data_IF_335629007606
#
_entry.id   IF_335629007606
#
_cell.length_a   1.000
_cell.length_b   1.000
_cell.length_c   1.000
_cell.angle_alpha   90.00
_cell.angle_beta   90.00
_cell.angle_gamma   90.00
#
_symmetry.space_group_name_H-M   'P 1'
#
loop_
_entity.id
_entity.type
_entity.pdbx_description
1 polymer ?
#
# COMPACT_ATOMS: atom_id res chain seq x y z
N UNK A 1 -7.32 3.75 10.44
CA UNK A 1 -6.89 1.89 11.20
C UNK A 1 -7.82 1.06 9.64
N UNK A 2 -8.91 1.47 8.75
CA UNK A 2 -9.35 1.09 7.49
C UNK A 2 -8.05 1.19 6.55
N UNK A 3 -7.46 2.07 6.02
CA UNK A 3 -6.54 2.12 5.54
C UNK A 3 -5.27 1.71 5.60
N UNK A 4 -4.93 1.66 6.58
CA UNK A 4 -3.54 0.49 7.19
C UNK A 4 -4.09 -0.87 6.74
N UNK A 5 -5.37 -1.60 6.69
CA UNK A 5 -5.35 -2.89 7.21
C UNK A 5 -5.85 -2.98 5.60
N UNK A 6 -6.20 -2.14 4.86
CA UNK A 6 -6.34 -2.06 3.28
C UNK A 6 -4.38 -1.67 2.42
N UNK A 7 -3.92 -1.07 2.83
CA UNK A 7 -2.36 -1.26 2.35
C UNK A 7 -1.77 -2.38 2.68
N UNK A 8 -1.78 -3.06 4.30
CA UNK A 8 -1.17 -4.23 4.21
C UNK A 8 -1.85 -5.20 3.23
N UNK A 9 -3.37 -5.51 3.10
CA UNK A 9 -3.66 -6.53 2.20
C UNK A 9 -2.60 -6.34 0.80
N UNK A 10 -3.08 -5.05 0.48
CA UNK A 10 -2.27 -4.96 -0.90
C UNK A 10 -0.96 -4.95 -0.79
N UNK A 11 -0.26 -4.89 -0.01
CA UNK A 11 1.01 -5.35 -0.06
C UNK A 11 1.72 -6.59 0.35
N UNK A 12 0.78 -7.25 1.23
CA UNK A 12 0.83 -8.73 1.11
C UNK A 12 0.36 -9.40 -0.33
N UNK A 13 -0.90 -9.18 -0.78
CA UNK A 13 -0.75 -9.83 -2.16
C UNK A 13 -0.08 -9.38 -2.86
N UNK A 14 0.83 -8.46 -3.13
CA UNK A 14 1.85 -8.37 -4.38
C UNK A 14 3.21 -9.16 -4.23
N UNK A 15 3.68 -9.17 -3.09
CA UNK A 15 4.59 -9.54 -2.42
C UNK A 15 3.95 -11.33 -2.85
N UNK A 16 3.00 -12.01 -2.50
CA UNK A 16 2.29 -13.87 -2.59
C UNK A 16 2.38 -13.83 -4.46
N UNK A 17 1.72 -12.47 -5.30
CA UNK A 17 1.86 -12.70 -6.75
C UNK A 17 3.43 -12.90 -7.26
N UNK A 18 4.51 -11.94 -6.70
CA UNK A 18 5.48 -11.93 -7.19
C UNK A 18 6.90 -13.38 -6.80
N UNK A 19 5.96 -14.23 -5.75
CA UNK A 19 6.18 -15.73 -5.22
C UNK A 19 5.90 -16.62 -6.31
N UNK A 20 4.64 -16.45 -6.10
CA UNK A 20 3.82 -17.69 -6.98
C UNK A 20 4.05 -17.53 -8.66
N UNK A 21 4.64 -16.34 -8.96
CA UNK A 21 5.28 -16.44 -10.39
C UNK A 21 6.59 -16.44 -10.46
N UNK A 22 7.54 -16.31 -9.75
CA UNK A 22 8.93 -15.86 -10.12
C UNK A 22 9.61 -16.99 -9.16
N UNK A 23 9.27 -17.26 -7.93
CA UNK A 23 10.02 -17.80 -6.93
C UNK A 23 9.64 -19.34 -6.09
N UNK A 24 8.51 -19.78 -6.75
CA UNK A 24 8.01 -20.95 -6.04
C UNK A 24 8.41 -22.22 -7.01
N UNK A 25 8.90 -21.84 -8.02
CA UNK A 25 9.38 -22.59 -9.02
C UNK A 25 10.42 -23.20 -8.96
N UNK A 26 11.69 -22.53 -8.40
CA UNK A 26 12.28 -22.58 -7.86
C UNK A 26 13.06 -23.61 -6.53
N UNK A 27 14.50 -24.32 -6.78
CA UNK A 27 15.10 -25.45 -5.98
C UNK A 27 15.74 -25.21 -4.68
N UNK A 28 15.56 -23.25 -4.66
CA UNK A 28 16.20 -22.78 -3.51
C UNK A 28 15.16 -22.50 -2.46
N UNK A 29 15.03 -23.94 -1.59
CA UNK A 29 13.77 -24.08 -0.61
C UNK A 29 14.15 -23.17 0.22
N UNK A 30 15.76 -23.03 1.09
CA UNK A 30 15.88 -22.24 2.09
C UNK A 30 15.47 -20.91 1.87
N UNK A 31 15.88 -20.12 0.81
CA UNK A 31 15.40 -18.37 0.40
C UNK A 31 14.24 -18.37 0.04
N UNK A 32 13.33 -19.31 -0.34
CA UNK A 32 11.87 -19.17 -0.49
C UNK A 32 11.13 -18.98 0.68
N UNK A 33 11.65 -20.06 1.77
CA UNK A 33 11.62 -19.77 3.37
C UNK A 33 11.93 -18.48 3.31
N UNK A 34 12.81 -17.66 3.50
CA UNK A 34 13.34 -16.66 4.36
C UNK A 34 12.39 -15.53 3.76
N UNK A 35 12.48 -15.57 2.22
CA UNK A 35 11.57 -14.42 1.68
C UNK A 35 9.74 -14.75 2.13
N UNK A 36 9.39 -15.90 2.20
CA UNK A 36 7.79 -15.69 2.71
C UNK A 36 7.69 -15.33 4.10
N UNK A 37 8.52 -15.73 5.01
CA UNK A 37 8.82 -15.40 6.68
C UNK A 37 8.81 -13.63 6.43
N UNK A 38 9.76 -13.05 5.83
CA UNK A 38 10.50 -11.95 5.93
C UNK A 38 9.13 -11.10 5.20
N UNK A 39 8.92 -11.21 3.81
CA UNK A 39 7.70 -10.35 3.47
C UNK A 39 6.42 -9.97 3.73
N UNK A 40 5.93 -11.46 4.93
CA UNK A 40 4.94 -11.17 5.69
C UNK A 40 4.89 -10.45 7.00
N UNK A 41 5.90 -10.36 7.16
CA UNK A 41 6.20 -9.26 8.36
C UNK A 41 6.58 -7.78 7.46
N UNK A 42 7.34 -7.66 6.70
CA UNK A 42 7.33 -6.26 5.84
C UNK A 42 6.38 -5.36 5.27
N UNK A 43 5.24 -6.54 4.95
CA UNK A 43 3.56 -6.10 4.44
C UNK A 43 3.50 -5.38 5.77
N UNK A 44 3.15 -5.90 6.60
CA UNK A 44 2.95 -5.15 8.21
C UNK A 44 3.75 -4.07 8.50
N UNK A 45 4.70 -3.79 8.11
CA UNK A 45 5.77 -2.98 8.69
C UNK A 45 5.83 -1.50 7.36
N UNK A 46 5.76 -1.89 6.58
CA UNK A 46 6.37 -0.89 5.69
C UNK A 46 5.49 0.03 5.93
N UNK A 47 3.64 0.29 5.90
CA UNK A 47 3.11 1.14 6.00
C UNK A 47 3.11 2.22 7.24
N UNK A 48 3.64 1.75 8.23
CA UNK A 48 4.43 2.82 9.45
C UNK A 48 5.80 3.46 8.76
N UNK A 49 6.26 2.72 8.15
CA UNK A 49 7.34 3.77 7.57
C UNK A 49 7.55 4.64 7.08
N UNK A 50 7.06 6.13 7.24
CA UNK A 50 7.32 7.04 6.33
C UNK A 50 8.04 7.90 5.78
N UNK A 51 8.98 8.21 5.08
CA UNK A 51 10.31 8.38 4.65
C UNK A 51 9.98 10.21 4.20
N UNK A 52 10.17 10.79 4.82
CA UNK A 52 10.28 12.46 4.40
C UNK A 52 10.55 12.99 3.38
N UNK A 53 11.86 12.54 3.23
CA UNK A 53 12.78 12.59 1.81
C UNK A 53 11.93 12.74 0.50
N UNK A 54 11.11 11.36 0.41
CA UNK A 54 10.70 11.49 -0.61
C UNK A 54 9.75 12.38 -1.09
N UNK A 55 8.81 13.47 -0.26
CA UNK A 55 7.84 13.65 -0.10
C UNK A 55 8.35 15.24 -1.19
N UNK A 56 9.88 15.50 -0.75
CA UNK A 56 10.83 16.52 -1.69
C UNK A 56 10.96 16.48 -2.94
N UNK A 57 10.79 15.52 -3.30
CA UNK A 57 11.05 14.69 -4.88
C UNK A 57 9.71 15.13 -5.93
N UNK A 58 8.70 14.93 -5.44
CA UNK A 58 8.07 15.39 -6.05
C UNK A 58 6.86 17.09 -6.06
N UNK A 59 7.35 17.69 -7.64
CA UNK A 59 6.39 19.15 -7.07
C UNK A 59 5.26 18.86 -6.59
N UNK A 60 4.49 19.83 -5.86
CA UNK A 60 3.80 20.25 -5.04
C UNK A 60 2.78 21.13 -6.65
N UNK A 61 1.43 20.40 -6.35
CA UNK A 61 0.77 20.21 -7.64
C UNK A 61 0.20 21.81 -8.44
N UNK A 62 0.36 21.88 -9.99
CA UNK A 62 0.51 22.46 -10.70
C UNK A 62 -1.06 23.53 -10.96
N UNK A 63 -1.89 23.26 -9.89
CA UNK A 63 -3.37 23.78 -9.91
C UNK A 63 -3.61 24.58 -8.46
N UNK A 64 -3.91 25.52 -8.95
CA UNK A 64 -4.20 26.81 -7.51
C UNK A 64 -5.29 26.30 -7.70
N UNK A 65 -6.21 25.59 -6.66
CA UNK A 65 -7.55 25.16 -5.93
C UNK A 65 -7.62 26.88 -5.11
N UNK A 66 -8.72 27.08 -5.83
CA UNK A 66 -9.48 28.71 -5.14
C UNK A 66 -11.24 28.15 -4.15
N UNK A 67 -10.98 28.76 -3.69
CA UNK A 67 -11.83 28.08 -2.40
C UNK A 67 -13.56 28.67 -2.79
N UNK A 68 -14.56 27.89 -2.36
CA UNK A 68 -15.63 27.98 -2.86
C UNK A 68 -16.59 29.05 -3.13
N UNK A 69 -17.33 28.97 -4.35
CA UNK A 69 -18.34 29.92 -4.30
C UNK A 69 -19.77 29.94 -4.49
N UNK A 70 -20.03 30.12 -3.19
CA UNK A 70 -21.36 29.97 -2.85
C UNK A 70 -22.37 30.85 -3.33
N UNK A 71 -23.12 30.59 -4.92
CA UNK A 71 -24.05 31.92 -5.36
C UNK A 71 -25.74 30.56 -4.98
N UNK A 72 -26.81 31.86 -3.94
CA UNK A 72 -28.09 32.09 -3.73
C UNK A 72 -28.05 32.24 -2.63
N UNK A 73 -29.45 32.97 -1.70
CA UNK A 73 -29.55 33.36 -0.59
C UNK A 73 -28.66 32.15 0.80
N UNK A 74 -28.05 32.55 1.63
CA UNK A 74 -27.53 31.48 2.56
C UNK A 74 -28.21 32.27 4.00
N UNK A 75 -29.33 33.46 3.90
CA UNK A 75 -29.82 33.23 5.12
C UNK A 75 -29.54 31.70 6.18
N UNK A 76 -28.85 31.56 7.06
CA UNK A 76 -28.98 30.37 7.97
C UNK A 76 -29.59 28.97 7.14
N UNK A 77 -29.43 28.27 6.32
CA UNK A 77 -29.26 26.93 6.27
C UNK A 77 -28.38 25.93 6.80
N UNK A 78 -28.25 25.79 8.24
CA UNK A 78 -27.77 24.56 8.43
C UNK A 78 -28.03 23.59 7.68
N UNK A 79 -26.66 23.34 6.99
CA UNK A 79 -27.16 21.70 6.19
C UNK A 79 -28.07 20.83 6.67
N UNK A 80 -29.13 21.12 6.67
CA UNK A 80 -29.92 20.03 6.84
C UNK A 80 -30.59 19.31 5.62
N UNK A 81 -28.59 18.59 4.41
CA UNK A 81 -28.52 17.62 4.16
C UNK A 81 -29.47 16.41 4.97
N UNK A 82 -30.43 16.38 4.83
CA UNK A 82 -30.89 14.95 4.77
C UNK A 82 -29.96 13.64 4.79
N UNK A 83 -28.88 13.59 5.81
CA UNK A 83 -28.11 12.07 6.04
C UNK A 83 -29.19 11.21 6.20
N UNK A 84 -29.26 10.61 4.91
CA UNK A 84 -29.78 8.89 4.94
C UNK A 84 -29.07 8.40 6.06
N UNK A 85 -29.18 8.72 7.48
CA UNK A 85 -28.79 8.35 9.06
C UNK A 85 -29.96 7.19 8.54
N UNK A 86 -29.43 5.66 7.56
CA UNK A 86 -29.09 4.80 8.15
C UNK A 86 -28.60 4.49 9.49
N UNK A 87 -28.81 4.87 10.10
CA UNK A 87 -28.44 4.67 11.82
C UNK A 87 -27.66 3.09 11.80
N UNK A 88 -26.72 3.14 11.32
CA UNK A 88 -25.45 2.51 11.65
C UNK A 88 -24.39 2.42 11.66
N UNK A 89 -24.82 3.55 12.88
CA UNK A 89 -23.83 4.27 13.60
C UNK A 89 -22.94 3.26 14.18
N UNK A 90 -22.33 2.56 14.22
CA UNK A 90 -21.44 1.19 14.56
C UNK A 90 -20.67 2.13 15.21
N UNK A 91 -20.46 2.37 16.78
CA UNK A 91 -19.90 3.11 17.02
C UNK A 91 -18.40 2.63 16.94
N UNK A 92 -17.23 3.48 16.80
CA UNK A 92 -15.84 3.16 15.73
C UNK A 92 -15.02 1.98 17.29
N UNK A 93 -16.11 2.35 18.71
CA UNK A 93 -15.28 1.45 19.89
C UNK A 93 -16.05 -0.01 20.34
N UNK A 94 -17.33 0.43 19.47
CA UNK A 94 -17.80 -1.70 19.03
C UNK A 94 -17.09 -2.19 17.96
N UNK A 95 -16.74 -1.82 16.97
CA UNK A 95 -16.00 -2.62 15.96
C UNK A 95 -14.95 -2.71 16.59
N UNK A 96 -14.32 -2.13 17.13
CA UNK A 96 -13.05 -2.50 17.78
C UNK A 96 -13.04 -3.61 19.18
N UNK A 97 -13.87 -3.41 19.87
CA UNK A 97 -14.52 -4.27 21.02
C UNK A 97 -14.80 -5.39 20.42
N UNK A 98 -15.64 -5.86 19.39
CA UNK A 98 -15.91 -6.84 18.55
C UNK A 98 -14.36 -7.32 17.72
N UNK A 99 -13.47 -6.73 17.15
CA UNK A 99 -12.60 -7.17 16.92
C UNK A 99 -11.57 -8.07 17.87
N UNK A 100 -11.62 -7.32 18.99
CA UNK A 100 -11.03 -7.53 20.23
C UNK A 100 -11.42 -9.06 20.60
N UNK A 101 -12.60 -9.05 20.69
CA UNK A 101 -13.58 -10.53 20.66
C UNK A 101 -13.45 -11.94 19.94
N UNK A 102 -13.71 -10.97 18.71
CA UNK A 102 -13.01 -12.36 17.97
C UNK A 102 -11.82 -12.43 18.43
N UNK A 103 -10.51 -11.81 18.19
CA UNK A 103 -9.16 -11.97 18.51
C UNK A 103 -9.15 -13.26 19.71
N UNK A 104 -9.88 -12.75 20.68
CA UNK A 104 -9.73 -13.37 22.15
C UNK A 104 -9.96 -14.96 22.12
N UNK A 105 -11.09 -14.81 20.97
CA UNK A 105 -11.92 -16.60 20.61
C UNK A 105 -10.85 -17.29 19.57
N UNK A 106 -10.43 -16.80 19.15
CA UNK A 106 -8.98 -17.36 18.27
C UNK A 106 -8.73 -17.79 18.72
N UNK A 107 -7.71 -17.21 20.08
CA UNK A 107 -6.62 -17.63 20.97
C UNK A 107 -7.16 -18.82 21.29
N UNK A 108 -8.04 -18.58 22.18
CA UNK A 108 -8.74 -19.92 23.20
C UNK A 108 -8.79 -20.97 21.89
N UNK A 109 -9.07 -20.84 20.97
CA UNK A 109 -8.82 -22.25 20.17
C UNK A 109 -7.60 -22.73 19.47
N UNK A 110 -6.74 -21.72 19.69
CA UNK A 110 -5.33 -22.02 19.45
C UNK A 110 -4.72 -22.68 20.49
N UNK A 111 -5.17 -22.08 21.84
CA UNK A 111 -4.49 -22.81 23.27
C UNK A 111 -4.89 -24.20 23.16
N UNK A 112 -6.06 -24.51 23.00
CA UNK A 112 -6.96 -25.52 23.11
C UNK A 112 -6.22 -26.33 22.31
N UNK A 113 -6.02 -26.51 21.22
CA UNK A 113 -5.11 -27.20 20.00
C UNK A 113 -3.61 -27.67 20.22
N UNK A 114 -3.31 -26.52 20.80
CA UNK A 114 -1.67 -26.60 21.79
C UNK A 114 -1.53 -27.50 23.05
N UNK A 115 -2.81 -27.25 23.81
CA UNK A 115 -3.25 -27.94 24.66
C UNK A 115 -2.92 -29.57 24.60
N UNK A 116 -3.77 -29.86 23.43
CA UNK A 116 -4.44 -31.36 22.97
C UNK A 116 -3.13 -31.78 22.06
N UNK A 117 -2.29 -31.30 21.80
CA UNK A 117 -0.74 -31.49 21.00
C UNK A 117 -0.18 -31.92 22.07
N UNK A 118 0.30 -31.12 23.09
CA UNK A 118 0.86 -31.55 24.63
C UNK A 118 0.22 -32.59 24.96
N UNK A 119 -0.61 -32.49 25.39
CA UNK A 119 -1.30 -33.79 26.31
C UNK A 119 -1.08 -34.79 25.16
N UNK A 120 -1.17 -34.96 24.13
CA UNK A 120 -0.59 -36.34 22.87
C UNK A 120 0.78 -36.74 23.41
N UNK A 121 1.37 -35.40 23.56
CA UNK A 121 3.08 -35.99 23.93
C UNK A 121 3.20 -36.03 24.88
N UNK A 122 2.44 -35.89 26.00
CA UNK A 122 2.86 -36.12 27.51
C UNK A 122 2.32 -37.71 27.80
N UNK A 123 1.34 -38.10 27.66
CA UNK A 123 0.83 -39.02 27.64
C UNK A 123 1.26 -40.38 26.74
N UNK A 124 1.68 -40.36 25.73
CA UNK A 124 2.30 -41.58 25.12
C UNK A 124 3.80 -41.44 25.76
N UNK A 125 3.85 -43.10 25.49
CA UNK A 125 5.43 -43.44 25.72
C UNK A 125 6.42 -42.67 24.56
N UNK A 126 8.01 -42.25 25.51
CA UNK A 126 9.13 -41.70 24.84
C UNK A 126 10.14 -42.30 25.10
N UNK A 127 10.89 -42.38 23.44
CA UNK A 127 12.22 -43.22 23.43
C UNK A 127 13.20 -41.85 22.92
N UNK A 128 14.36 -41.80 23.65
CA UNK A 128 15.31 -40.76 22.96
C UNK A 128 16.29 -41.50 21.71
N UNK A 129 16.43 -40.83 20.69
CA UNK A 129 17.01 -40.89 19.69
C UNK A 129 18.12 -40.22 18.96
N UNK A 130 19.23 -39.63 18.68
CA UNK A 130 19.78 -39.30 17.91
C UNK A 130 19.19 -37.42 18.48
N UNK A 131 19.35 -36.98 19.67
CA UNK A 131 18.74 -36.00 20.30
C UNK A 131 17.49 -35.45 19.63
N UNK A 132 16.29 -36.55 19.07
CA UNK A 132 15.08 -36.34 19.19
C UNK A 132 14.44 -37.12 20.60
N UNK A 133 12.99 -36.78 20.19
CA UNK A 133 12.26 -37.24 21.29
C UNK A 133 10.79 -38.38 20.41
N UNK A 134 11.26 -39.73 19.94
CA UNK A 134 10.24 -40.41 19.44
C UNK A 134 8.92 -40.96 20.30
N UNK A 135 7.90 -40.39 20.14
CA UNK A 135 6.78 -40.76 21.02
C UNK A 135 5.85 -41.85 20.15
N UNK A 136 6.01 -42.54 20.50
CA UNK A 136 5.37 -44.38 19.89
C UNK A 136 3.34 -43.67 19.78
N UNK A 137 2.79 -43.46 19.00
CA UNK A 137 0.83 -43.59 19.47
C UNK A 137 0.82 -45.10 19.31
N UNK A 138 -0.07 -45.37 20.17
CA UNK A 138 -0.57 -46.82 20.00
C UNK A 138 -2.36 -46.59 19.28
N UNK A 139 -1.67 -47.85 17.93
CA UNK A 139 -3.19 -47.82 17.43
C UNK A 139 -3.67 -46.61 16.52
N UNK A 140 -2.31 -46.09 15.86
CA UNK A 140 -2.43 -45.03 14.76
C UNK A 140 -1.35 -45.84 13.67
N UNK A 141 -2.01 -45.34 12.43
CA UNK A 141 -1.05 -44.75 11.59
C UNK A 141 -0.56 -43.73 10.80
N UNK A 142 -0.70 -42.54 11.72
CA UNK A 142 -0.42 -41.01 11.66
C UNK A 142 1.31 -40.69 12.11
N UNK A 143 1.74 -40.10 11.36
CA UNK A 143 3.40 -39.64 12.09
C UNK A 143 3.49 -38.10 11.96
N UNK A 144 3.56 -37.29 12.98
CA UNK A 144 3.74 -36.00 12.86
C UNK A 144 5.05 -34.99 14.18
N UNK A 145 5.21 -34.23 13.42
CA UNK A 145 6.44 -33.75 14.16
C UNK A 145 5.69 -32.32 14.65
N UNK A 146 6.58 -32.32 15.77
CA UNK A 146 6.38 -30.97 17.05
C UNK A 146 7.61 -30.83 17.64
N UNK A 147 7.96 -29.44 17.25
CA UNK A 147 9.65 -29.18 17.41
C UNK A 147 10.65 -30.07 17.59
N UNK A 148 11.08 -30.67 18.44
CA UNK A 148 11.98 -32.05 18.76
C UNK A 148 11.30 -33.24 19.49
N UNK A 149 9.87 -33.51 18.89
CA UNK A 149 9.33 -34.37 19.13
C UNK A 149 8.30 -35.10 18.12
N UNK A 150 8.59 -36.53 17.89
CA UNK A 150 8.96 -37.00 15.97
C UNK A 150 7.54 -37.95 16.87
N UNK A 151 6.38 -37.70 16.57
CA UNK A 151 5.06 -39.03 17.13
C UNK A 151 5.45 -39.73 15.76
N UNK A 152 5.10 -41.21 15.91
CA UNK A 152 5.07 -42.01 14.93
C UNK A 152 4.15 -43.24 15.51
N UNK A 153 3.00 -43.65 14.35
CA UNK A 153 2.53 -44.21 14.83
C UNK A 153 2.66 -45.78 14.88
N UNK A 154 2.50 -46.74 15.88
CA UNK A 154 2.79 -48.03 15.52
C UNK A 154 1.91 -49.17 14.29
N UNK A 155 0.89 -48.78 13.91
CA UNK A 155 0.93 -49.40 12.59
C UNK A 155 1.85 -49.40 11.70
N UNK A 156 2.44 -48.38 11.72
CA UNK A 156 3.47 -48.45 10.17
C UNK A 156 4.73 -49.68 10.01
N UNK A 157 4.66 -49.88 9.13
CA UNK A 157 5.39 -51.15 8.34
C UNK A 157 6.94 -50.78 8.76
N UNK A 158 7.48 -51.55 9.11
CA UNK A 158 9.51 -51.72 9.35
C UNK A 158 9.78 -50.84 8.00
N UNK A 159 9.88 -50.88 6.95
CA UNK A 159 10.03 -50.54 5.76
C UNK A 159 9.67 -49.19 6.05
N UNK A 160 8.19 -48.68 6.00
CA UNK A 160 7.88 -47.33 5.90
C UNK A 160 8.12 -46.44 7.05
N UNK A 161 8.45 -47.18 8.51
CA UNK A 161 8.90 -46.15 9.57
C UNK A 161 10.51 -45.69 9.19
N UNK A 162 11.20 -46.21 8.83
CA UNK A 162 12.86 -45.54 7.65
C UNK A 162 12.42 -44.66 7.42
N UNK A 163 11.74 -44.46 6.24
CA UNK A 163 11.42 -42.86 4.91
C UNK A 163 10.43 -42.59 5.91
N UNK A 164 9.38 -42.71 6.58
CA UNK A 164 8.69 -41.78 7.40
C UNK A 164 9.93 -41.06 8.32
N UNK A 165 10.10 -41.53 9.37
CA UNK A 165 11.48 -41.00 10.27
C UNK A 165 12.44 -40.22 9.45
N UNK A 166 12.74 -40.87 8.28
CA UNK A 166 13.57 -39.89 7.72
C UNK A 166 13.24 -38.34 7.42
N UNK A 167 11.73 -38.04 6.93
CA UNK A 167 10.75 -37.32 6.10
C UNK A 167 10.68 -36.80 7.52
N UNK A 168 10.15 -37.19 8.59
CA UNK A 168 9.50 -36.38 10.17
C UNK A 168 11.05 -35.53 10.85
N UNK A 169 12.16 -36.13 10.32
CA UNK A 169 13.69 -35.76 10.56
C UNK A 169 13.52 -34.58 10.51
N UNK A 170 13.56 -34.01 9.08
CA UNK A 170 13.84 -32.80 7.98
C UNK A 170 12.79 -31.71 9.03
N UNK A 171 11.42 -31.91 9.42
CA UNK A 171 10.47 -31.28 10.57
C UNK A 171 10.63 -30.49 11.39
N UNK A 172 11.91 -31.61 12.53
CA UNK A 172 12.12 -31.46 13.65
C UNK A 172 13.54 -30.56 13.44
N UNK A 173 14.53 -30.74 12.46
CA UNK A 173 16.43 -30.12 11.99
C UNK A 173 15.92 -28.57 12.00
N UNK A 174 14.86 -28.28 10.99
CA UNK A 174 14.65 -27.71 10.36
C UNK A 174 13.88 -26.49 10.97
N UNK A 175 12.84 -26.35 12.22
CA UNK A 175 12.12 -26.34 13.12
C UNK A 175 10.83 -26.09 12.62
N UNK A 176 10.38 -26.18 11.40
CA UNK A 176 9.05 -25.74 10.74
C UNK A 176 7.85 -25.85 11.56
N UNK A 177 7.96 -26.48 12.48
CA UNK A 177 7.00 -25.84 13.61
C UNK A 177 6.83 -24.62 14.25
N UNK A 178 8.00 -24.18 14.34
CA UNK A 178 8.20 -22.75 14.53
C UNK A 178 7.46 -21.63 13.48
N UNK A 179 7.70 -21.68 12.48
CA UNK A 179 6.99 -21.39 11.22
C UNK A 179 5.96 -21.29 11.32
N UNK A 180 4.99 -22.57 11.11
CA UNK A 180 3.95 -22.88 11.45
C UNK A 180 3.04 -22.27 12.51
N UNK A 181 3.38 -21.90 13.68
CA UNK A 181 3.12 -20.88 15.15
C UNK A 181 3.05 -19.91 14.63
N UNK A 182 4.42 -19.31 14.04
CA UNK A 182 4.36 -17.61 13.85
C UNK A 182 3.09 -17.44 13.10
N UNK A 183 2.45 -18.20 12.05
CA UNK A 183 1.61 -18.00 11.06
C UNK A 183 0.24 -18.15 11.90
N UNK A 184 0.03 -19.17 13.04
CA UNK A 184 -1.10 -19.41 13.60
C UNK A 184 -1.28 -17.72 14.51
N UNK A 185 -0.22 -17.08 15.11
CA UNK A 185 -0.49 -16.06 15.77
C UNK A 185 -0.34 -14.42 14.70
N UNK A 186 -0.06 -14.81 13.74
CA UNK A 186 -0.26 -13.63 12.59
C UNK A 186 -2.03 -14.00 12.42
N UNK A 187 -3.07 -15.05 12.13
CA UNK A 187 -4.09 -15.29 11.91
C UNK A 187 -4.68 -14.56 13.37
N UNK A 188 -4.40 -14.88 14.72
CA UNK A 188 -4.77 -14.15 15.66
C UNK A 188 -5.30 -12.82 15.67
N UNK A 189 -3.87 -12.40 15.23
CA UNK A 189 -3.72 -10.61 15.31
C UNK A 189 -4.51 -10.02 14.27
N UNK A 190 -4.49 -11.05 12.98
CA UNK A 190 -5.16 -10.32 11.41
C UNK A 190 -6.21 -11.44 10.69
N UNK A 191 -6.85 -11.84 12.24
CA UNK A 191 -8.36 -13.17 11.50
C UNK A 191 -8.84 -12.47 10.12
N UNK A 192 -9.21 -11.47 9.71
CA UNK A 192 -10.08 -10.96 8.66
C UNK A 192 -8.83 -11.03 7.68
N UNK A 193 -7.88 -11.08 7.81
CA UNK A 193 -7.16 -11.31 6.71
C UNK A 193 -6.87 -12.01 5.94
N UNK A 194 -7.14 -12.65 4.69
CA UNK A 194 -7.17 -13.90 3.69
C UNK A 194 -5.78 -14.53 3.87
N UNK A 195 -4.99 -13.27 3.45
CA UNK A 195 -4.09 -13.65 2.77
C UNK A 195 -2.83 -14.15 3.62
N UNK A 196 -2.82 -13.83 5.12
CA UNK A 196 -1.85 -14.60 5.92
C UNK A 196 -2.77 -15.94 6.01
N UNK A 197 -4.00 -16.83 5.92
CA UNK A 197 -3.82 -18.06 5.47
C UNK A 197 -3.17 -18.41 4.13
N UNK A 198 -2.97 -17.50 2.99
CA UNK A 198 -2.67 -18.06 1.82
C UNK A 198 -0.94 -18.91 2.43
N UNK A 199 -0.08 -17.34 3.13
CA UNK A 199 0.90 -17.64 3.53
C UNK A 199 1.51 -18.97 3.94
N UNK A 200 0.64 -18.92 5.14
CA UNK A 200 0.55 -20.48 5.93
C UNK A 200 0.19 -21.80 4.93
N UNK A 201 -0.55 -21.79 3.97
CA UNK A 201 -0.55 -22.88 2.93
C UNK A 201 0.88 -22.74 2.41
N UNK A 202 1.24 -21.37 1.72
CA UNK A 202 2.66 -21.37 0.97
C UNK A 202 3.86 -22.21 1.55
N UNK A 203 3.67 -21.71 2.35
CA UNK A 203 4.84 -22.33 3.82
C UNK A 203 5.03 -23.52 3.77
N UNK A 204 3.51 -24.04 4.37
CA UNK A 204 3.48 -25.52 4.62
C UNK A 204 4.10 -26.39 3.58
N UNK A 205 3.28 -25.68 2.39
CA UNK A 205 3.82 -26.99 1.00
C UNK A 205 5.24 -27.02 0.93
N UNK A 206 6.18 -25.56 0.98
CA UNK A 206 7.11 -25.56 1.30
C UNK A 206 8.36 -26.64 2.21
N UNK A 207 7.48 -26.66 3.06
CA UNK A 207 8.26 -27.32 4.44
C UNK A 207 8.07 -28.91 3.63
N UNK A 208 7.19 -29.20 3.16
CA UNK A 208 6.73 -30.33 2.53
C UNK A 208 8.09 -30.88 1.71
N UNK A 209 8.39 -30.01 0.94
CA UNK A 209 9.42 -29.73 -0.34
C UNK A 209 10.59 -30.18 0.43
N UNK A 210 11.02 -29.22 1.10
CA UNK A 210 12.04 -29.63 2.17
C UNK A 210 12.19 -30.70 2.32
N UNK A 211 11.68 -31.28 3.26
CA UNK A 211 11.23 -32.40 4.11
C UNK A 211 11.18 -33.70 3.06
N UNK A 212 11.34 -34.04 1.78
CA UNK A 212 10.67 -34.61 0.91
C UNK A 212 12.15 -34.68 0.43
N UNK A 213 12.74 -33.52 -0.45
CA UNK A 213 14.27 -33.48 -0.49
C UNK A 213 15.47 -33.89 0.16
N UNK A 214 15.13 -33.79 1.48
CA UNK A 214 15.75 -34.60 2.42
C UNK A 214 15.76 -36.21 2.50
N UNK A 215 14.66 -36.81 2.55
CA UNK A 215 14.01 -37.84 2.57
C UNK A 215 14.59 -38.62 1.59
N UNK A 216 14.48 -38.14 0.21
CA UNK A 216 15.02 -39.20 -0.93
C UNK A 216 16.18 -39.11 -1.28
N UNK A 217 17.15 -38.78 -0.47
CA UNK A 217 18.38 -39.13 0.06
C UNK A 217 18.93 -40.97 0.72
N UNK A 218 17.87 -40.83 0.97
CA UNK A 218 17.71 -42.17 1.80
C UNK A 218 17.40 -43.58 1.06
N UNK A 219 16.54 -43.62 -0.17
CA UNK A 219 16.21 -43.99 -0.96
C UNK A 219 15.19 -44.02 -2.12
N UNK A 220 15.07 -43.34 -3.53
CA UNK A 220 14.37 -42.50 -4.37
C UNK A 220 13.19 -43.23 -4.54
N UNK A 221 13.51 -44.50 -5.41
CA UNK A 221 12.54 -45.82 -5.94
C UNK A 221 11.33 -45.78 -4.64
N UNK A 222 12.06 -46.12 -3.07
CA UNK A 222 11.40 -46.51 -2.55
C UNK A 222 10.32 -45.47 -1.67
N UNK A 223 10.81 -44.32 -1.50
CA UNK A 223 10.54 -43.31 -1.24
C UNK A 223 9.27 -42.46 -2.40
N UNK A 224 9.55 -42.78 -2.98
CA UNK A 224 8.21 -42.78 -4.19
C UNK A 224 6.96 -43.77 -4.08
N UNK A 225 7.03 -44.72 -3.93
CA UNK A 225 6.64 -45.69 -3.98
C UNK A 225 5.57 -45.41 -2.41
N UNK A 226 6.43 -45.38 -1.59
CA UNK A 226 5.38 -44.88 -0.53
C UNK A 226 4.70 -43.87 -0.40
N UNK A 227 4.69 -42.48 -0.88
CA UNK A 227 4.58 -41.49 -1.32
C UNK A 227 3.24 -41.49 -2.06
N UNK A 228 3.24 -42.82 -2.99
CA UNK A 228 1.75 -42.84 -4.20
C UNK A 228 1.28 -43.95 -2.99
N UNK A 229 1.64 -44.82 -2.45
CA UNK A 229 0.49 -45.82 -1.51
C UNK A 229 0.25 -44.88 -0.21
N UNK A 230 0.27 -44.16 0.18
CA UNK A 230 0.07 -42.75 1.27
C UNK A 230 -0.78 -42.05 0.85
N UNK A 231 -1.26 -42.46 -0.44
CA UNK A 231 -2.47 -41.37 -1.27
C UNK A 231 -3.22 -42.13 -1.46
N UNK A 232 -3.11 -43.39 -1.87
CA UNK A 232 -3.70 -44.39 -2.44
C UNK A 232 -4.85 -44.96 -1.41
N UNK A 233 -4.00 -45.51 0.19
CA UNK A 233 -4.60 -46.11 1.43
C UNK A 233 -5.61 -45.23 1.74
N UNK A 234 -6.38 -44.23 1.36
CA UNK A 234 -7.41 -43.49 2.35
C UNK A 234 -8.64 -44.14 1.79
N UNK A 235 -9.53 -44.27 2.88
CA UNK A 235 -10.99 -45.18 2.59
C UNK A 235 -11.72 -43.90 2.08
N UNK A 236 -12.58 -44.18 1.14
CA UNK A 236 -13.60 -43.12 0.73
C UNK A 236 -14.69 -42.93 1.65
N UNK A 237 -15.31 -41.35 2.44
CA UNK A 237 -16.16 -40.91 2.43
C UNK A 237 -16.49 -39.80 1.13
N UNK A 238 -17.75 -40.66 0.86
CA UNK A 238 -18.42 -39.79 -0.19
C UNK A 238 -19.37 -38.55 -0.32
N UNK A 239 -18.70 -37.62 1.03
CA UNK A 239 -18.87 -36.18 0.64
C UNK A 239 -18.10 -35.36 1.17
N UNK A 240 -16.63 -35.59 0.53
CA UNK A 240 -15.45 -34.54 0.45
C UNK A 240 -14.85 -35.11 -0.68
N UNK A 241 -14.42 -33.62 -1.39
CA UNK A 241 -14.39 -34.14 -3.01
C UNK A 241 -13.02 -33.93 -2.63
N UNK A 242 -12.19 -35.02 -2.71
CA UNK A 242 -10.81 -35.58 -2.84
C UNK A 242 -9.82 -34.49 -3.55
N UNK A 243 -10.36 -33.40 -4.40
CA UNK A 243 -9.67 -32.61 -5.34
C UNK A 243 -8.85 -31.74 -4.87
N UNK A 244 -8.83 -31.52 -3.58
CA UNK A 244 -8.18 -30.32 -2.77
C UNK A 244 -6.28 -31.27 -2.55
N UNK A 245 -6.31 -32.45 -2.47
CA UNK A 245 -5.66 -33.43 -1.78
C UNK A 245 -4.47 -33.99 -3.03
N UNK A 246 -4.88 -34.00 -4.46
CA UNK A 246 -4.43 -34.36 -5.71
C UNK A 246 -3.69 -33.17 -5.97
N UNK A 247 -4.02 -31.87 -5.66
CA UNK A 247 -3.12 -30.97 -5.94
C UNK A 247 -1.49 -30.31 -5.13
N UNK A 248 -2.04 -30.94 -4.38
CA UNK A 248 -0.38 -30.62 -3.35
C UNK A 248 0.49 -31.85 -3.48
N UNK A 249 -0.05 -33.23 -3.57
CA UNK A 249 0.72 -34.69 -3.83
C UNK A 249 1.48 -34.38 -5.49
N UNK A 250 0.87 -33.89 -6.55
CA UNK A 250 1.22 -33.56 -7.71
C UNK A 250 2.24 -32.53 -7.72
N UNK A 251 2.24 -31.48 -6.88
CA UNK A 251 3.24 -30.72 -6.87
C UNK A 251 4.51 -31.23 -5.89
N UNK A 252 3.91 -32.13 -5.07
CA UNK A 252 5.15 -32.46 -4.21
C UNK A 252 6.50 -33.34 -5.16
N UNK A 253 5.47 -34.50 -6.44
CA UNK A 253 6.58 -35.18 -6.97
C UNK A 253 6.55 -34.30 -7.78
N UNK A 254 5.86 -33.26 -9.10
CA UNK A 254 7.08 -32.81 -9.70
C UNK A 254 7.98 -32.15 -9.43
N UNK A 255 8.12 -31.37 -8.35
CA UNK A 255 9.33 -30.84 -7.43
C UNK A 255 10.47 -31.72 -6.85
N UNK A 256 9.85 -32.90 -6.56
CA UNK A 256 11.09 -34.30 -6.25
C UNK A 256 11.54 -34.30 -7.70
N UNK A 257 11.29 -34.24 -8.88
CA UNK A 257 11.61 -35.07 -9.99
C UNK A 257 12.15 -33.36 -10.74
N UNK A 258 12.37 -32.27 -10.24
CA UNK A 258 12.92 -30.97 -10.65
C UNK A 258 14.49 -31.18 -10.58
N UNK A 259 15.19 -31.06 -11.39
CA UNK A 259 16.93 -30.65 -10.96
C UNK A 259 17.33 -29.55 -10.57
N UNK A 260 18.66 -29.58 -9.73
CA UNK A 260 18.51 -28.22 -8.64
C UNK A 260 18.71 -27.24 -9.66
N UNK A 261 18.48 -26.09 -9.32
CA UNK A 261 17.96 -24.66 -10.06
C UNK A 261 19.67 -24.02 -10.20
N UNK A 262 20.04 -23.38 -11.38
CA UNK A 262 20.96 -22.59 -11.46
C UNK A 262 21.52 -21.20 -11.13
N UNK A 263 22.49 -20.92 -10.42
CA UNK A 263 22.78 -19.75 -9.32
C UNK A 263 22.28 -18.32 -9.90
N UNK A 264 22.06 -18.73 -11.35
CA UNK A 264 21.69 -17.31 -11.86
C UNK A 264 20.31 -16.92 -11.48
N UNK A 265 19.50 -17.96 -10.76
CA UNK A 265 18.12 -18.11 -10.56
C UNK A 265 17.73 -17.06 -9.44
N UNK A 266 19.06 -17.20 -8.40
CA UNK A 266 18.99 -16.09 -7.44
C UNK A 266 18.92 -14.66 -7.93
N UNK A 267 18.85 -14.26 -8.59
CA UNK A 267 18.96 -12.89 -8.70
C UNK A 267 17.98 -12.37 -9.18
N UNK A 268 16.33 -13.71 -9.12
CA UNK A 268 15.40 -12.85 -9.14
C UNK A 268 14.89 -12.48 -7.55
N UNK A 269 15.40 -13.06 -6.69
CA UNK A 269 15.30 -12.12 -5.22
C UNK A 269 15.77 -10.92 -5.11
N UNK A 270 16.40 -10.39 -6.19
CA UNK A 270 16.58 -8.65 -6.46
C UNK A 270 15.29 -7.78 -6.70
N UNK A 271 14.55 -8.84 -7.08
CA UNK A 271 12.85 -8.36 -7.31
C UNK A 271 12.21 -7.58 -6.06
N UNK A 272 12.90 -7.62 -5.10
CA UNK A 272 12.04 -7.49 -3.35
C UNK A 272 12.65 -6.09 -3.25
N UNK A 273 14.08 -5.70 -3.60
CA UNK A 273 14.59 -4.34 -3.97
C UNK A 273 13.15 -3.48 -4.66
N UNK A 274 13.41 -3.05 -5.75
CA UNK A 274 12.17 -2.06 -6.39
C UNK A 274 10.88 -2.48 -6.04
N UNK A 275 10.55 -3.44 -5.60
CA UNK A 275 8.99 -3.65 -5.17
C UNK A 275 9.37 -2.85 -3.57
N UNK A 276 9.87 -3.10 -2.81
CA UNK A 276 9.46 -2.50 -1.34
C UNK A 276 10.21 -0.83 -1.54
N UNK A 277 11.33 -0.59 -2.41
CA UNK A 277 11.41 0.82 -3.17
C UNK A 277 10.13 1.29 -3.39
N UNK A 278 9.35 0.75 -4.23
CA UNK A 278 8.24 1.29 -4.63
C UNK A 278 7.00 1.48 -3.72
N UNK A 279 6.38 0.77 -2.74
CA UNK A 279 5.63 0.32 -1.78
C UNK A 279 6.17 1.61 -0.64
N UNK A 280 7.54 1.90 -0.31
CA UNK A 280 7.78 2.79 0.28
C UNK A 280 7.50 4.06 -0.13
N UNK A 281 7.60 4.33 -1.39
CA UNK A 281 7.14 5.97 -2.38
C UNK A 281 5.67 5.93 -2.12
N UNK A 282 4.98 4.93 -2.56
CA UNK A 282 3.76 4.70 -2.29
C UNK A 282 3.55 5.14 -0.93
N UNK A 283 3.62 4.74 0.24
CA UNK A 283 3.41 5.12 1.76
C UNK A 283 3.64 6.45 2.14
N UNK A 284 4.85 6.78 1.72
CA UNK A 284 5.20 7.97 2.07
C UNK A 284 4.75 8.99 1.05
N UNK A 285 3.95 8.87 0.01
CA UNK A 285 3.14 10.07 -1.01
C UNK A 285 1.61 10.22 -0.84
N UNK A 286 1.46 9.39 0.35
CA UNK A 286 -0.49 9.31 0.52
C UNK A 286 -0.85 10.22 1.46
N UNK A 287 -0.16 10.83 2.11
CA UNK A 287 -0.03 11.58 3.38
C UNK A 287 -0.36 12.90 2.86
N UNK A 288 -1.51 13.56 2.29
CA UNK A 288 -1.98 14.95 2.39
C UNK A 288 -2.42 15.24 3.61
N UNK A 289 -1.19 15.45 4.79
CA UNK A 289 -1.20 16.36 5.88
C UNK A 289 -1.84 17.75 5.11
N UNK A 290 -3.39 18.31 5.32
CA UNK A 290 -3.45 19.64 5.65
C UNK A 290 -2.30 19.93 6.30
N UNK A 291 -1.53 21.55 5.76
CA UNK A 291 -0.83 22.36 6.52
C UNK A 291 -1.59 22.57 7.66
N UNK A 292 -0.69 22.83 9.00
CA UNK A 292 -1.49 22.69 9.77
C UNK A 292 -1.00 24.21 10.29
N UNK A 293 -1.74 25.16 10.60
CA UNK A 293 -1.13 26.61 10.13
C UNK A 293 -0.58 26.68 12.08
N UNK A 294 0.67 26.66 11.81
CA UNK A 294 1.84 27.25 12.91
C UNK A 294 1.15 28.68 13.33
N UNK A 295 0.03 28.77 14.78
CA UNK A 295 0.19 30.03 15.30
C UNK A 295 1.21 30.11 16.27
N UNK A 296 2.47 30.64 16.05
CA UNK A 296 3.73 30.98 16.23
C UNK A 296 2.59 32.66 16.57
N UNK A 297 2.39 32.64 17.97
CA UNK A 297 2.35 33.87 19.07
C UNK A 297 3.45 34.52 19.17
N UNK A 298 3.33 36.04 18.30
CA UNK A 298 4.36 37.04 19.17
C UNK A 298 5.15 36.24 20.08
N UNK A 299 6.60 36.02 20.23
CA UNK A 299 8.11 36.59 20.70
C UNK A 299 8.34 37.00 20.54
N UNK A 300 8.92 38.70 20.27
CA UNK A 300 10.24 39.30 19.67
C UNK A 300 10.98 39.00 20.89
N UNK A 301 12.41 38.80 20.11
CA UNK A 301 13.39 38.29 20.81
C UNK A 301 14.75 38.95 20.13
N UNK A 302 15.33 39.68 20.36
CA UNK A 302 16.53 39.79 18.99
C UNK A 302 17.89 39.81 19.37
N UNK A 303 17.94 38.50 18.54
CA UNK A 303 19.53 37.43 18.83
C UNK A 303 20.62 37.93 17.78
N UNK A 304 21.69 39.13 18.28
CA UNK A 304 22.91 39.59 17.56
C UNK A 304 23.32 38.90 16.30
N UNK A 305 23.39 39.73 15.65
CA UNK A 305 24.06 38.93 14.64
C UNK A 305 25.30 39.58 14.71
N UNK A 306 26.66 39.23 15.44
CA UNK A 306 27.70 38.66 15.17
C UNK A 306 28.52 38.48 13.96
N UNK A 307 28.86 39.25 13.39
CA UNK A 307 29.76 39.12 12.00
C UNK A 307 31.55 39.14 12.92
N UNK A 308 31.93 37.50 12.40
CA UNK A 308 33.25 37.75 12.20
C UNK A 308 33.96 36.75 10.39
N UNK A 309 33.92 38.21 10.04
CA UNK A 309 34.60 37.83 8.73
C UNK A 309 36.28 36.85 9.15
N UNK A 310 36.44 36.02 8.73
CA UNK A 310 37.91 35.87 8.56
C UNK A 310 38.10 35.00 7.19
N UNK A 311 38.96 35.62 6.34
CA UNK A 311 39.64 34.74 4.95
C UNK A 311 40.91 34.33 5.09
N UNK A 312 40.85 32.82 4.51
CA UNK A 312 42.16 32.67 3.66
C UNK A 312 41.86 30.97 3.56
N UNK A 313 41.70 30.84 1.98
CA UNK A 313 43.06 30.14 1.44
C UNK A 313 43.71 28.48 1.39
N UNK A 314 44.09 27.67 1.22
CA UNK A 314 44.32 27.41 -0.20
C UNK A 314 44.30 25.71 -1.14
N UNK A 315 43.98 25.41 -1.61
CA UNK A 315 44.13 24.25 -2.61
C UNK A 315 44.33 22.56 -2.04
N UNK A 316 43.62 21.64 -2.81
CA UNK A 316 44.16 21.10 -3.55
C UNK A 316 43.26 19.79 -3.58
N UNK A 317 42.87 19.19 -5.16
CA UNK A 317 43.30 18.79 -6.55
C UNK A 317 43.14 17.13 -6.34
N UNK A 318 41.84 16.55 -7.23
CA UNK A 318 41.93 15.13 -7.91
C UNK A 318 40.68 15.38 -8.39
N UNK A 319 40.49 14.41 -9.43
CA UNK A 319 39.50 14.16 -10.38
C UNK A 319 38.14 12.89 -9.78
N UNK A 320 36.93 12.75 -9.90
CA UNK A 320 35.90 12.32 -10.66
C UNK A 320 35.38 12.52 -11.49
N UNK A 321 35.70 12.26 -12.98
CA UNK A 321 34.69 12.51 -14.38
C UNK A 321 33.64 12.26 -14.06
N UNK A 322 32.51 12.29 -14.32
CA UNK A 322 31.11 12.75 -14.46
C UNK A 322 30.80 12.90 -15.97
N UNK A 323 30.89 11.81 -16.83
CA UNK A 323 30.81 11.48 -18.20
C UNK A 323 29.31 12.02 -18.03
N UNK A 324 28.82 13.33 -18.49
CA UNK A 324 27.25 13.53 -19.06
C UNK A 324 27.43 13.54 -20.32
N UNK A 325 25.99 12.54 -20.97
CA UNK A 325 26.16 12.43 -22.12
C UNK A 325 24.68 13.71 -22.41
N UNK A 326 25.50 14.26 -23.60
CA UNK A 326 25.13 15.46 -23.90
C UNK A 326 24.02 15.21 -25.27
N UNK A 327 22.86 14.70 -25.08
CA UNK A 327 21.78 14.43 -26.62
C UNK A 327 21.83 15.94 -26.70
N UNK A 328 22.83 15.99 -28.20
CA UNK A 328 22.32 17.41 -28.95
C UNK A 328 20.86 17.48 -29.34
N UNK A 329 20.22 18.24 -28.76
CA UNK A 329 18.73 18.80 -29.61
C UNK A 329 18.75 19.62 -30.44
N UNK A 330 18.72 19.70 -32.02
CA UNK A 330 18.51 20.88 -33.10
C UNK A 330 18.17 21.71 -32.25
N UNK A 331 18.74 23.13 -32.59
CA UNK A 331 18.38 24.55 -31.97
C UNK A 331 16.93 24.92 -32.80
N UNK A 332 16.08 24.52 -33.80
CA UNK A 332 15.21 25.00 -33.94
C UNK A 332 13.67 24.46 -34.09
N UNK A 333 13.51 23.89 -32.64
CA UNK A 333 12.31 23.19 -32.75
C UNK A 333 11.75 24.27 -31.03
N UNK A 334 12.48 25.19 -30.31
CA UNK A 334 12.18 25.97 -29.23
C UNK A 334 11.31 27.26 -29.33
N UNK A 335 10.40 27.19 -30.22
CA UNK A 335 9.40 27.86 -30.01
C UNK A 335 8.12 27.39 -30.00
N UNK A 336 7.81 27.80 -28.30
CA UNK A 336 6.62 27.72 -27.88
C UNK A 336 6.37 26.14 -27.19
N UNK A 337 7.56 25.81 -25.90
CA UNK A 337 7.69 25.57 -24.79
C UNK A 337 7.12 26.14 -23.57
N UNK A 338 5.23 25.81 -23.59
CA UNK A 338 4.22 26.42 -22.48
C UNK A 338 5.54 25.62 -21.19
N UNK A 339 5.95 26.58 -19.99
CA UNK A 339 6.99 26.23 -19.39
C UNK A 339 5.60 26.24 -17.96
N UNK A 340 4.91 25.69 -17.53
CA UNK A 340 4.03 25.37 -16.41
C UNK A 340 4.96 25.06 -15.50
N UNK A 341 5.09 25.87 -14.41
CA UNK A 341 5.99 25.94 -13.36
C UNK A 341 5.04 26.03 -12.14
N UNK A 342 5.26 24.79 -11.03
CA UNK A 342 4.24 24.34 -9.82
C UNK A 342 4.21 25.60 -8.91
N UNK A 343 2.96 25.65 -8.43
CA UNK A 343 2.98 27.08 -7.55
C UNK A 343 3.62 27.42 -6.63
N UNK A 344 4.40 26.41 -6.21
CA UNK A 344 4.89 26.24 -5.14
C UNK A 344 6.34 27.59 -5.31
N UNK A 345 6.73 27.28 -6.10
CA UNK A 345 7.84 27.91 -6.82
C UNK A 345 7.32 29.17 -7.47
N UNK A 346 6.49 30.01 -7.45
CA UNK A 346 6.36 31.28 -8.14
C UNK A 346 7.04 32.47 -7.42
N UNK A 347 7.36 33.25 -7.87
CA UNK A 347 7.79 35.06 -7.16
C UNK A 347 6.69 35.67 -6.66
N UNK A 348 5.71 35.64 -7.90
CA UNK A 348 4.51 36.57 -7.80
C UNK A 348 3.25 35.76 -8.48
N UNK A 349 2.17 36.01 -7.59
CA UNK A 349 1.02 35.55 -8.20
C UNK A 349 0.43 36.15 -9.12
N UNK A 350 -1.03 35.40 -10.07
CA UNK A 350 -1.82 36.81 -10.89
C UNK A 350 -2.44 37.26 -9.75
N UNK A 351 -2.47 38.46 -10.19
CA UNK A 351 -3.11 39.75 -9.77
C UNK A 351 -3.98 40.64 -10.35
N UNK A 352 -5.34 40.95 -9.60
CA UNK A 352 -6.28 42.01 -10.35
C UNK A 352 -5.60 43.29 -10.15
N UNK A 353 -5.56 44.63 -10.63
CA UNK A 353 -5.02 46.08 -10.56
C UNK A 353 -5.50 45.75 -9.00
N UNK A 354 -7.15 45.86 -8.45
CA UNK A 354 -7.49 46.30 -7.43
C UNK A 354 -6.07 45.94 -6.11
N UNK A 355 -5.71 44.31 -5.99
CA UNK A 355 -5.17 43.48 -5.79
C UNK A 355 -3.85 44.17 -5.39
N UNK A 356 -2.92 44.95 -6.58
CA UNK A 356 -1.55 45.28 -6.34
C UNK A 356 -0.95 46.29 -5.52
N UNK A 357 -2.28 47.10 -4.17
CA UNK A 357 -1.72 47.77 -3.45
C UNK A 357 -1.05 47.35 -2.27
N UNK A 358 -1.42 45.72 -2.44
CA UNK A 358 -1.06 44.87 -0.74
C UNK A 358 0.32 44.61 -0.75
N UNK A 359 0.66 44.65 0.39
CA UNK A 359 1.95 44.03 0.39
C UNK A 359 2.12 42.50 0.74
N UNK A 360 1.40 42.17 1.38
CA UNK A 360 1.42 40.84 1.89
C UNK A 360 1.05 39.59 0.71
N UNK A 361 2.04 38.67 0.47
CA UNK A 361 1.74 37.38 -0.50
C UNK A 361 0.78 36.55 0.02
N UNK A 362 0.88 36.50 0.95
CA UNK A 362 -0.59 35.61 1.99
C UNK A 362 -2.00 36.81 1.24
N UNK A 363 -1.53 37.77 1.74
CA UNK A 363 -2.85 39.21 1.75
C UNK A 363 -3.23 39.01 0.08
N UNK A 364 -2.64 39.27 -0.58
CA UNK A 364 -2.23 38.96 -1.97
C UNK A 364 -3.56 38.09 -2.88
N UNK A 365 -2.82 36.70 -2.60
CA UNK A 365 -3.46 35.59 -2.73
C UNK A 365 -4.80 35.21 -2.02
N UNK A 366 -5.40 36.12 -0.95
CA UNK A 366 -6.70 35.98 -0.44
C UNK A 366 -7.79 37.18 -1.56
N UNK A 367 -7.21 38.23 -1.92
CA UNK A 367 -7.87 39.37 -2.47
C UNK A 367 -7.82 38.75 -3.89
N UNK A 368 -6.79 38.45 -4.38
CA UNK A 368 -7.21 37.55 -5.63
C UNK A 368 -8.73 36.77 -6.27
N UNK A 369 -8.28 35.58 -4.62
CA UNK A 369 -9.50 34.85 -5.09
C UNK A 369 -11.12 35.50 -4.30
N UNK A 370 -10.96 36.66 -3.48
CA UNK A 370 -12.16 37.59 -2.99
C UNK A 370 -12.65 37.77 -4.50
N UNK A 371 -11.99 38.47 -5.42
CA UNK A 371 -12.23 38.80 -6.65
C UNK A 371 -12.99 38.09 -7.36
N UNK A 372 -12.62 36.80 -7.70
CA UNK A 372 -12.82 35.84 -8.61
C UNK A 372 -14.26 35.30 -7.93
N UNK A 373 -13.99 35.15 -6.93
CA UNK A 373 -15.13 34.78 -5.86
C UNK A 373 -16.68 35.94 -6.06
N UNK A 374 -16.08 37.79 -6.01
CA UNK A 374 -17.47 38.53 -6.09
C UNK A 374 -17.74 38.47 -7.71
N UNK A 375 -16.86 38.42 -8.81
CA UNK A 375 -16.87 38.36 -9.73
C UNK A 375 -18.04 37.45 -10.47
N UNK A 376 -18.15 36.01 -9.57
CA UNK A 376 -18.89 35.02 -10.62
C UNK A 376 -20.15 35.27 -9.93
N UNK A 377 -20.05 35.58 -8.03
CA UNK A 377 -21.28 35.61 -7.24
C UNK A 377 -22.36 37.24 -7.84
N UNK A 378 -21.39 38.03 -8.57
CA UNK A 378 -22.56 39.20 -9.55
C UNK A 378 -22.54 38.88 -11.37
N UNK A 379 -22.34 37.53 -11.56
CA UNK A 379 -22.12 37.94 -13.29
C UNK A 379 -22.91 36.36 -13.05
N UNK A 380 -22.91 35.81 -12.67
CA UNK A 380 -23.38 34.09 -12.69
C UNK A 380 -25.23 34.38 -12.45
N UNK A 381 -25.88 33.94 -13.49
CA UNK A 381 -27.00 33.47 -14.19
C UNK A 381 -28.03 32.76 -12.87
N UNK A 382 -28.03 33.24 -11.79
CA UNK A 382 -29.17 32.61 -11.10
C UNK A 382 -30.50 31.88 -11.48
N UNK A 383 -30.75 32.38 -12.42
CA UNK A 383 -32.41 31.72 -12.82
C UNK A 383 -32.25 30.98 -13.49
N UNK A 384 -30.92 30.16 -14.26
CA UNK A 384 -31.07 28.85 -15.14
C UNK A 384 -31.88 27.59 -14.15
N UNK A 385 -31.35 27.74 -12.79
CA UNK A 385 -31.82 26.34 -11.83
C UNK A 385 -33.29 26.60 -12.15
N UNK A 386 -34.35 27.53 -12.13
CA UNK A 386 -35.20 27.82 -12.09
C UNK A 386 -36.25 27.23 -14.13
N UNK A 387 -35.44 27.78 -14.92
CA UNK A 387 -35.85 27.68 -15.75
C UNK A 387 -35.55 26.55 -16.47
N UNK A 388 -34.33 25.62 -16.10
CA UNK A 388 -33.79 24.12 -16.63
C UNK A 388 -35.01 23.38 -15.70
N UNK A 389 -35.93 23.32 -14.63
CA UNK A 389 -36.49 22.35 -13.68
C UNK A 389 -35.91 21.29 -13.31
N UNK A 390 -34.62 21.82 -12.98
CA UNK A 390 -33.47 20.91 -12.24
C UNK A 390 -33.74 20.69 -10.73
N UNK A 391 -33.60 19.16 -10.48
CA UNK A 391 -33.78 19.03 -8.71
C UNK A 391 -33.13 20.20 -7.92
N UNK A 392 -34.32 20.48 -7.39
CA UNK A 392 -34.30 21.33 -6.19
C UNK A 392 -32.46 20.73 -5.29
N UNK A 393 -31.75 21.54 -4.49
CA UNK A 393 -30.90 21.27 -3.56
C UNK A 393 -29.75 21.91 -4.32
N UNK A 394 -28.69 21.62 -3.35
CA UNK A 394 -26.69 22.07 -4.02
C UNK A 394 -26.49 21.06 -5.09
N UNK A 395 -26.30 22.04 -5.67
CA UNK A 395 -24.95 21.48 -7.03
C UNK A 395 -23.78 22.26 -7.25
N UNK A 396 -22.67 21.11 -7.27
CA UNK A 396 -21.75 21.76 -7.30
C UNK A 396 -21.14 21.27 -9.28
N UNK A 397 -20.38 22.51 -9.17
CA UNK A 397 -19.92 22.76 -10.64
C UNK A 397 -18.60 22.72 -10.26
N UNK A 398 -16.85 22.43 -11.06
CA UNK A 398 -15.95 22.30 -11.24
C UNK A 398 -15.04 22.68 -12.26
N UNK A 399 -14.96 24.05 -11.74
CA UNK A 399 -14.11 24.99 -13.34
C UNK A 399 -12.77 24.50 -13.22
N UNK A 400 -12.17 24.46 -14.22
CA UNK A 400 -10.50 24.90 -14.11
C UNK A 400 -10.49 26.09 -15.45
N UNK A 401 -9.31 26.92 -15.46
CA UNK A 401 -9.15 27.66 -16.56
C UNK A 401 -7.13 27.87 -16.24
N UNK A 402 -6.87 28.03 -17.14
CA UNK A 402 -5.54 28.90 -17.54
C UNK A 402 -5.49 30.50 -17.42
N UNK A 403 -4.37 31.05 -16.50
CA UNK A 403 -4.36 32.56 -17.00
C UNK A 403 -2.84 32.49 -17.91
N UNK A 404 -2.76 33.12 -19.12
CA UNK A 404 -1.38 32.88 -19.81
C UNK A 404 -0.58 34.28 -19.38
N UNK A 405 0.50 34.34 -20.26
CA UNK A 405 1.83 35.44 -20.26
C UNK A 405 1.17 37.11 -20.00
N UNK A 406 0.04 36.75 -20.61
CA UNK A 406 -0.57 38.51 -21.22
C UNK A 406 -1.33 38.99 -20.16
N UNK A 407 -1.83 37.93 -18.98
CA UNK A 407 -2.85 37.79 -18.13
C UNK A 407 -4.34 37.60 -18.43
N UNK A 408 -4.34 37.15 -19.50
CA UNK A 408 -5.43 36.81 -20.55
C UNK A 408 -6.18 35.26 -19.89
N UNK A 409 -7.41 35.21 -19.48
CA UNK A 409 -7.85 34.08 -19.30
C UNK A 409 -8.36 32.74 -20.56
N UNK A 410 -7.94 31.64 -20.59
CA UNK A 410 -8.20 30.67 -21.79
C UNK A 410 -7.48 29.54 -21.46
N UNK A 411 -8.58 27.96 -22.11
CA UNK A 411 -8.60 27.04 -21.73
C UNK A 411 -9.23 26.79 -20.52
N UNK A 412 -10.77 27.14 -20.46
CA UNK A 412 -11.86 27.51 -19.82
C UNK A 412 -12.65 26.24 -20.04
N UNK A 413 -12.23 25.26 -18.74
CA UNK A 413 -13.39 23.66 -18.87
C UNK A 413 -14.02 23.75 -17.51
N UNK A 414 -15.30 23.47 -17.69
CA UNK A 414 -16.22 23.28 -16.69
C UNK A 414 -16.70 21.93 -16.37
N UNK A 415 -17.38 20.91 -15.75
CA UNK A 415 -17.95 20.11 -15.10
C UNK A 415 -18.60 20.22 -14.20
N UNK A 416 -20.18 19.90 -14.52
CA UNK A 416 -21.82 20.37 -14.03
C UNK A 416 -22.58 19.17 -14.47
N UNK A 417 -23.84 19.03 -13.11
CA UNK A 417 -24.60 18.26 -13.32
C UNK A 417 -25.86 18.40 -14.85
N UNK A 418 -25.36 19.58 -15.06
CA UNK A 418 -26.38 19.72 -16.37
C UNK A 418 -25.67 20.36 -17.39
N UNK A 419 -25.53 20.43 -18.81
CA UNK A 419 -24.38 20.99 -19.54
C UNK A 419 -25.08 22.76 -19.88
N UNK A 420 -26.38 23.34 -19.71
CA UNK A 420 -26.14 24.69 -19.77
C UNK A 420 -25.42 25.36 -18.27
N UNK A 421 -25.56 25.05 -17.16
CA UNK A 421 -24.38 24.79 -16.08
C UNK A 421 -23.06 24.72 -16.52
N UNK A 422 -22.56 24.01 -17.06
CA UNK A 422 -21.22 23.99 -17.77
C UNK A 422 -21.03 25.48 -18.44
N UNK A 423 -22.24 25.45 -19.69
CA UNK A 423 -21.86 26.27 -20.91
C UNK A 423 -21.96 28.05 -19.97
N UNK A 424 -23.09 28.27 -18.92
CA UNK A 424 -22.65 29.49 -17.88
C UNK A 424 -21.49 30.06 -16.89
N UNK A 425 -20.97 28.29 -16.54
CA UNK A 425 -20.15 28.60 -15.92
C UNK A 425 -18.60 29.56 -16.97
N UNK A 426 -18.58 28.60 -18.21
CA UNK A 426 -17.34 29.23 -18.56
C UNK A 426 -17.63 30.70 -19.14
N UNK A 427 -18.84 30.76 -19.22
CA UNK A 427 -18.95 32.29 -19.50
C UNK A 427 -18.70 32.87 -18.82
N UNK A 428 -18.76 33.12 -17.29
CA UNK A 428 -18.57 34.13 -16.45
C UNK A 428 -17.30 33.58 -16.36
N UNK A 429 -16.40 32.72 -16.41
CA UNK A 429 -15.14 32.90 -15.86
C UNK A 429 -14.17 33.51 -17.45
N UNK A 430 -14.50 33.59 -18.41
CA UNK A 430 -14.02 33.97 -20.16
C UNK A 430 -14.52 35.59 -19.68
N UNK A 431 -15.61 35.69 -18.67
CA UNK A 431 -15.93 37.96 -18.76
C UNK A 431 -14.98 37.70 -17.45
N UNK A 432 -14.09 37.36 -16.71
CA UNK A 432 -12.83 37.75 -16.15
C UNK A 432 -12.00 39.23 -16.39
N UNK A 433 -11.72 40.90 -15.78
CA UNK A 433 -11.23 40.98 -16.32
C UNK A 433 -9.79 40.79 -16.75
N UNK A 434 -8.61 41.39 -17.49
CA UNK A 434 -7.40 41.25 -17.61
C UNK A 434 -6.74 41.41 -16.10
N UNK A 435 -5.71 40.24 -15.97
CA UNK A 435 -4.80 39.99 -14.51
C UNK A 435 -3.63 40.15 -14.91
N UNK A 436 -2.73 40.90 -14.05
CA UNK A 436 -1.40 40.81 -13.98
C UNK A 436 -0.92 39.27 -13.88
N UNK A 437 0.07 38.90 -15.24
CA UNK A 437 0.22 37.96 -15.13
C UNK A 437 1.11 37.35 -13.73
N UNK A 438 1.50 35.79 -13.77
CA UNK A 438 2.63 35.17 -12.62
C UNK A 438 3.72 35.53 -13.35
N UNK A 439 4.66 35.56 -12.22
CA UNK A 439 6.27 35.77 -12.86
C UNK A 439 6.92 34.74 -11.69
N UNK A 440 7.89 34.04 -12.18
CA UNK A 440 8.58 33.09 -11.94
C UNK A 440 10.37 33.24 -12.47
N UNK A 441 11.11 33.46 -11.58
CA UNK A 441 12.92 34.02 -11.95
C UNK A 441 12.67 35.31 -12.97
N UNK A 442 11.49 36.26 -12.96
CA UNK A 442 11.97 36.72 -13.60
C UNK A 442 10.55 37.06 -14.75
N UNK A 443 10.31 36.04 -14.96
CA UNK A 443 9.91 35.87 -16.48
C UNK A 443 8.71 35.13 -16.31
N UNK A 444 7.97 35.72 -17.16
CA UNK A 444 6.08 35.33 -17.11
C UNK A 444 5.62 33.95 -17.60
N UNK A 445 4.77 33.79 -17.03
CA UNK A 445 4.53 31.77 -16.66
C UNK A 445 3.10 31.46 -16.73
N UNK A 446 2.25 30.98 -17.33
CA UNK A 446 1.42 30.56 -17.52
C UNK A 446 0.75 29.23 -15.64
N UNK A 447 -0.61 29.89 -15.35
CA UNK A 447 -0.95 29.03 -13.77
C UNK A 447 -2.24 28.71 -14.22
N UNK A 448 -2.21 27.60 -14.01
CA UNK A 448 -3.87 26.87 -14.22
C UNK A 448 -4.38 26.42 -12.53
N UNK A 449 -5.76 27.40 -12.55
CA UNK A 449 -6.59 27.53 -11.57
C UNK A 449 -7.42 26.53 -11.35
N UNK A 450 -8.18 26.25 -10.34
CA UNK A 450 -9.08 25.01 -9.95
C UNK A 450 -10.26 25.78 -9.28
N UNK A 451 -11.66 25.97 -9.35
CA UNK A 451 -12.42 26.93 -8.64
C UNK A 451 -13.67 25.78 -8.72
N UNK A 452 -14.37 25.71 -7.52
CA UNK A 452 -15.57 24.82 -7.29
C UNK A 452 -16.54 25.97 -7.34
N UNK A 453 -18.00 25.95 -8.18
CA UNK A 453 -18.55 26.67 -7.65
C UNK A 453 -20.16 26.42 -7.37
N UNK A 454 -20.71 26.17 -6.26
CA UNK A 454 -21.92 25.89 -5.22
C UNK A 454 -23.24 26.42 -5.54
N UNK A 455 -23.81 25.89 -6.30
CA UNK A 455 -25.13 26.69 -6.46
C UNK A 455 -26.45 25.85 -6.40
N UNK A 456 -27.71 26.55 -5.49
CA UNK A 456 -28.59 26.17 -4.61
C UNK A 456 -29.46 26.60 -5.36
N UNK A 457 -30.38 25.81 -5.74
CA UNK A 457 -31.50 25.51 -6.71
C UNK A 457 -32.65 25.94 -5.53
N UNK A 458 -33.38 26.52 -5.21
CA UNK A 458 -34.71 26.92 -4.80
C UNK A 458 -35.60 26.52 -4.79
#
# INVERSE_FOLDING_TARGET
MMYYVFQTILFQLLFLVAYDLFLKKDTFFNYNRVYLLVTSVLSLVIPFVKIEGFNKIIPTSYMVALPEVLIGNTGQVASEASRFNGDWSVSVGAIANLYVLVSVVMLVFFLIKLIKIIRIIAVNPKAKEDGLTIVTLKGSDSAFTFFNYVCLGDMLSADQIHHVLAHERSHANDKHTLDLLWFEALKIGFWCNPLVYLYQNRISNLHEYIADHNAVKVGKTEYYQQLLQQVFSVKNCAFINPFFKQSLIKKRIIMLQKSKSNQTQLIKYLLIIPMVLGMLVYSSCSNEEPVSKDSDSNQITPKVITVVEDVAVTTTGEDVGVMTIVEDVDADDARNLEIEVPFSKLDQSPLFEACQSIVGKSEQKKCFSDQVTRHIATNFNTKLGKDLSLVKGVKRINVMFRIDKDGLVYDVEARAPHPDLETEAIRVINSLPKITPAMHEGKTVNVTYALPIIFKIN
#
